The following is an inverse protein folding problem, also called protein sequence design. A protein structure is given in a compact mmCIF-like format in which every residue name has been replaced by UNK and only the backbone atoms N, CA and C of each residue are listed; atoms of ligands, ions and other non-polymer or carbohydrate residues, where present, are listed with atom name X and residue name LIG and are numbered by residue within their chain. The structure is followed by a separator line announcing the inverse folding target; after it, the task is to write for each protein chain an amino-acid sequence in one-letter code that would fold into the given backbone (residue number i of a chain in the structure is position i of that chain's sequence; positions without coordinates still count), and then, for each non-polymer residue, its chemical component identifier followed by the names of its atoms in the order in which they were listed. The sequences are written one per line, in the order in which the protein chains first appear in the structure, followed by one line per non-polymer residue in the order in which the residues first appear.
data_IF_699204852911
#
_entry.id   IF_699204852911
#
_cell.length_a   1.000
_cell.length_b   1.000
_cell.length_c   1.000
_cell.angle_alpha   90.00
_cell.angle_beta   90.00
_cell.angle_gamma   90.00
#
_symmetry.space_group_name_H-M   'P 1'
#
loop_
_entity.id
_entity.type
_entity.pdbx_description
1 polymer ?
#
# COMPACT_ATOMS: atom_id res chain seq x y z
N UNK A 1 -16.17 12.71 54.60
CA UNK A 1 -15.46 11.72 53.29
C UNK A 1 -15.78 12.17 52.16
N UNK A 2 -14.55 12.76 51.68
CA UNK A 2 -14.32 12.86 50.36
C UNK A 2 -14.75 11.87 49.32
N UNK A 3 -15.87 11.82 48.45
CA UNK A 3 -16.12 10.96 47.84
C UNK A 3 -15.45 11.78 46.39
N UNK A 4 -15.34 9.97 45.43
CA UNK A 4 -13.53 10.31 44.66
C UNK A 4 -15.03 10.58 43.71
N UNK A 5 -14.24 11.25 42.39
CA UNK A 5 -14.85 11.62 41.05
C UNK A 5 -15.27 10.13 40.18
N UNK A 6 -16.28 10.08 39.97
CA UNK A 6 -16.31 9.05 39.06
C UNK A 6 -15.51 8.54 37.65
N UNK A 7 -15.03 7.78 37.33
CA UNK A 7 -14.15 7.08 36.89
C UNK A 7 -14.37 7.25 35.34
N UNK A 8 -14.24 8.55 34.38
CA UNK A 8 -15.21 8.59 33.26
C UNK A 8 -13.98 7.38 32.05
N UNK A 9 -15.10 6.41 31.81
CA UNK A 9 -15.15 5.34 30.77
C UNK A 9 -14.89 5.77 29.36
N UNK A 10 -13.71 5.26 29.10
CA UNK A 10 -13.09 5.56 27.66
C UNK A 10 -14.31 5.26 26.63
N UNK A 11 -14.78 5.95 25.98
CA UNK A 11 -15.78 5.71 24.73
C UNK A 11 -15.62 4.52 23.88
N UNK A 12 -16.80 3.81 23.65
CA UNK A 12 -16.26 2.08 22.74
C UNK A 12 -15.63 1.98 21.30
N UNK A 13 -15.70 3.60 21.07
CA UNK A 13 -15.05 3.31 19.50
C UNK A 13 -13.54 3.95 20.12
N UNK A 14 -13.33 4.34 20.81
CA UNK A 14 -11.70 4.56 21.24
C UNK A 14 -11.27 2.98 22.04
N UNK A 15 -11.84 2.22 22.60
CA UNK A 15 -11.48 0.94 22.54
C UNK A 15 -11.29 -0.11 21.70
N UNK A 16 -11.88 -0.10 20.90
CA UNK A 16 -11.94 -0.77 19.57
C UNK A 16 -10.99 -0.60 18.60
N UNK A 17 -10.82 1.16 18.37
CA UNK A 17 -9.48 1.26 17.85
C UNK A 17 -8.43 1.15 18.46
N UNK A 18 -8.36 1.26 19.51
CA UNK A 18 -7.09 0.52 20.76
C UNK A 18 -6.72 -1.69 20.17
N UNK A 19 -8.29 -1.96 20.19
CA UNK A 19 -7.67 -3.34 20.28
C UNK A 19 -7.76 -3.64 19.11
N UNK A 20 -8.14 -3.03 17.75
CA UNK A 20 -7.74 -3.31 16.53
C UNK A 20 -6.44 -3.10 16.09
N UNK A 21 -5.34 -1.73 17.09
CA UNK A 21 -4.48 -1.88 16.83
C UNK A 21 -3.53 -2.49 17.08
N UNK A 22 -3.85 -3.24 18.45
CA UNK A 22 -3.46 -4.00 19.60
C UNK A 22 -3.30 -5.63 18.12
N UNK A 23 -4.41 -5.57 17.50
CA UNK A 23 -4.08 -6.95 16.85
C UNK A 23 -3.40 -7.08 16.04
N UNK A 24 -3.31 -5.78 15.16
CA UNK A 24 -2.53 -5.99 13.78
C UNK A 24 -0.95 -5.55 14.14
N UNK A 25 -0.38 -5.28 15.10
CA UNK A 25 0.58 -5.52 16.38
C UNK A 25 1.01 -6.68 16.58
N UNK A 26 -0.01 -7.74 16.75
CA UNK A 26 0.26 -9.19 17.23
C UNK A 26 0.28 -9.91 15.38
N UNK A 27 -0.06 -9.52 14.56
CA UNK A 27 -0.52 -9.82 13.56
C UNK A 27 1.11 -9.87 13.23
N UNK A 28 1.65 -11.37 12.42
CA UNK A 28 3.10 -10.97 11.98
C UNK A 28 3.11 -11.96 10.68
N UNK A 29 4.06 -11.05 9.23
CA UNK A 29 4.02 -11.67 8.26
C UNK A 29 5.12 -12.34 7.46
N UNK A 30 5.59 -13.43 7.36
CA UNK A 30 6.56 -14.09 6.36
C UNK A 30 6.29 -13.22 4.85
N UNK A 31 7.51 -12.65 4.99
CA UNK A 31 8.51 -12.27 3.47
C UNK A 31 9.29 -13.11 2.86
N UNK A 32 9.23 -13.58 2.17
CA UNK A 32 10.02 -14.66 1.18
C UNK A 32 10.79 -13.98 -0.19
N UNK A 33 11.47 -14.80 -0.46
CA UNK A 33 12.74 -14.39 -1.49
C UNK A 33 13.51 -13.71 -1.14
N UNK A 34 14.62 -13.75 -2.24
CA UNK A 34 16.11 -12.88 -1.84
C UNK A 34 15.39 -11.70 -1.50
N UNK A 35 15.03 -11.00 -2.66
CA UNK A 35 14.38 -9.02 -2.94
C UNK A 35 14.07 -8.89 -1.69
N UNK A 36 12.60 -9.61 -1.27
CA UNK A 36 11.68 -8.83 -0.24
C UNK A 36 12.86 -9.14 1.17
N UNK A 37 13.45 -10.25 1.05
CA UNK A 37 13.65 -10.40 2.38
C UNK A 37 15.30 -9.19 2.57
N UNK A 38 16.15 -9.41 1.64
CA UNK A 38 16.98 -8.02 1.81
C UNK A 38 16.63 -6.66 2.11
N UNK A 39 15.43 -6.32 1.20
CA UNK A 39 15.11 -5.30 1.74
C UNK A 39 14.38 -5.00 2.61
N UNK A 40 13.97 -5.77 3.40
CA UNK A 40 13.47 -6.02 4.98
C UNK A 40 14.36 -5.74 6.15
N UNK A 41 15.29 -6.57 5.65
CA UNK A 41 16.51 -6.57 6.66
C UNK A 41 17.15 -5.09 6.35
N UNK A 42 17.32 -4.53 5.34
CA UNK A 42 17.84 -3.54 5.49
C UNK A 42 17.38 -2.23 6.07
N UNK A 43 16.02 -2.02 5.94
CA UNK A 43 14.71 -1.48 6.53
C UNK A 43 14.92 -1.24 8.26
N UNK A 44 15.68 0.35 8.85
CA UNK A 44 15.65 0.11 10.19
C UNK A 44 14.30 0.21 10.91
N UNK A 45 13.20 0.66 10.60
CA UNK A 45 11.90 0.61 10.69
C UNK A 45 10.98 -0.53 11.00
N UNK A 46 11.69 -1.46 10.09
CA UNK A 46 11.18 -3.10 10.03
C UNK A 46 11.44 -3.32 11.21
N UNK A 47 10.42 -4.19 12.08
CA UNK A 47 10.88 -5.05 13.51
C UNK A 47 10.72 -6.26 12.62
N UNK A 48 12.13 -7.50 12.84
CA UNK A 48 12.50 -8.61 12.50
C UNK A 48 12.28 -9.23 13.54
N UNK A 49 11.71 -10.23 13.16
CA UNK A 49 11.55 -11.29 14.24
C UNK A 49 12.30 -12.84 14.22
N UNK A 50 12.04 -13.83 12.94
CA UNK A 50 12.84 -14.75 12.56
C UNK A 50 13.60 -14.94 11.21
N UNK A 51 14.53 -14.99 11.29
CA UNK A 51 14.85 -15.40 9.43
C UNK A 51 15.53 -16.63 9.33
N UNK A 52 14.88 -17.17 8.05
CA UNK A 52 15.12 -18.87 7.96
C UNK A 52 15.43 -18.89 6.52
N UNK A 53 16.63 -19.36 6.39
CA UNK A 53 17.53 -19.54 5.01
C UNK A 53 18.39 -20.78 5.33
N UNK A 54 18.22 -20.62 3.26
CA UNK A 54 19.43 -22.04 3.16
C UNK A 54 20.75 -21.31 3.01
N UNK A 55 22.23 -22.02 2.75
CA UNK A 55 23.24 -21.70 3.40
C UNK A 55 23.57 -20.65 1.68
N UNK A 56 22.83 -21.24 0.62
CA UNK A 56 23.31 -20.09 -0.78
C UNK A 56 22.29 -19.02 -0.84
N UNK A 57 21.46 -19.29 0.05
CA UNK A 57 20.63 -17.67 0.27
C UNK A 57 21.38 -17.04 1.05
N UNK A 58 21.48 -17.00 1.87
CA UNK A 58 22.60 -16.79 3.40
C UNK A 58 23.61 -16.02 2.41
N UNK A 59 24.45 -16.66 1.35
CA UNK A 59 25.69 -16.39 0.74
C UNK A 59 25.18 -14.62 -0.38
N UNK A 60 23.94 -14.87 -0.74
CA UNK A 60 23.90 -14.03 -1.29
C UNK A 60 23.07 -12.86 -0.81
N UNK A 61 22.49 -12.73 0.60
CA UNK A 61 21.92 -11.93 1.44
C UNK A 61 22.94 -10.64 2.05
N UNK A 62 22.81 -9.18 2.18
CA UNK A 62 24.31 -8.60 2.45
C UNK A 62 24.05 -9.18 3.81
N UNK A 63 25.35 -8.49 4.23
CA UNK A 63 25.83 -8.23 6.36
C UNK A 63 24.25 -8.24 6.96
N UNK A 64 24.41 -9.54 7.60
CA UNK A 64 23.14 -9.28 8.78
C UNK A 64 23.15 -8.00 9.83
N UNK A 65 21.87 -7.84 10.07
CA UNK A 65 21.94 -7.00 11.19
C UNK A 65 22.43 -7.50 12.57
N UNK A 66 23.06 -6.98 13.59
CA UNK A 66 23.46 -7.56 14.56
C UNK A 66 22.65 -8.13 15.59
N UNK A 67 21.14 -8.03 15.78
CA UNK A 67 20.50 -7.92 16.28
C UNK A 67 19.45 -9.10 15.69
N UNK A 68 19.61 -10.03 14.52
CA UNK A 68 19.12 -11.14 13.73
C UNK A 68 20.15 -12.04 13.46
N UNK A 69 20.25 -13.56 13.99
CA UNK A 69 20.95 -14.33 13.95
C UNK A 69 19.87 -15.22 12.49
N UNK A 70 20.44 -15.67 11.47
CA UNK A 70 20.05 -16.47 10.38
C UNK A 70 19.57 -18.34 11.49
N UNK A 71 18.50 -18.85 10.89
CA UNK A 71 18.04 -20.01 11.41
C UNK A 71 18.71 -20.39 10.13
N UNK A 72 19.57 -21.19 9.34
CA UNK A 72 19.89 -22.13 8.50
C UNK A 72 19.55 -23.58 8.64
N UNK A 73 18.61 -23.84 7.74
CA UNK A 73 18.10 -25.00 7.15
C UNK A 73 18.35 -25.93 5.60
N UNK A 74 18.28 -26.90 5.73
CA UNK A 74 17.90 -27.45 4.12
C UNK A 74 16.81 -27.14 3.50
N UNK A 75 17.83 -27.11 2.05
CA UNK A 75 16.61 -26.95 1.06
C UNK A 75 15.32 -27.41 0.76
N UNK A 76 14.99 -29.15 1.34
CA UNK A 76 14.48 -30.29 1.27
C UNK A 76 13.22 -29.88 2.36
N UNK A 77 13.79 -29.12 3.42
CA UNK A 77 12.99 -29.41 4.61
C UNK A 77 12.44 -27.82 4.84
N UNK A 78 12.60 -26.76 3.71
CA UNK A 78 12.48 -25.28 3.45
C UNK A 78 11.05 -25.58 3.93
N UNK A 79 9.79 -25.85 3.20
CA UNK A 79 8.60 -25.28 3.53
C UNK A 79 7.92 -26.02 4.85
N UNK A 80 8.83 -26.96 5.49
CA UNK A 80 8.46 -27.47 6.89
C UNK A 80 8.87 -26.64 8.11
N UNK A 81 10.05 -25.77 7.79
CA UNK A 81 10.79 -24.92 8.91
C UNK A 81 9.89 -23.53 8.89
N UNK A 82 9.26 -23.16 7.91
CA UNK A 82 8.42 -22.31 7.21
C UNK A 82 7.10 -22.36 6.65
N UNK A 83 5.99 -21.19 7.35
CA UNK A 83 4.61 -21.81 7.33
C UNK A 83 4.23 -20.93 5.64
N UNK A 84 4.87 -21.11 5.03
CA UNK A 84 5.00 -20.54 3.72
C UNK A 84 3.75 -21.15 2.85
N UNK A 85 2.73 -20.85 2.10
CA UNK A 85 1.88 -21.40 0.78
C UNK A 85 2.73 -22.23 0.10
N UNK A 86 2.15 -23.07 -0.35
CA UNK A 86 3.16 -23.67 -1.77
C UNK A 86 3.61 -23.66 -2.55
N UNK A 87 2.75 -22.30 -3.24
CA UNK A 87 3.10 -22.28 -4.55
C UNK A 87 4.20 -20.77 -4.03
N UNK A 88 4.22 -20.44 -3.26
CA UNK A 88 5.66 -19.27 -2.38
C UNK A 88 6.62 -19.62 -3.58
N UNK A 89 7.32 -18.95 -4.13
CA UNK A 89 8.49 -18.93 -4.73
C UNK A 89 9.62 -18.22 -4.32
N UNK A 90 10.01 -19.01 -2.82
CA UNK A 90 10.51 -18.55 -1.55
C UNK A 90 12.36 -18.29 -2.00
N UNK A 91 13.16 -18.91 -2.64
CA UNK A 91 14.51 -19.03 -3.27
C UNK A 91 14.89 -19.26 -1.95
N UNK A 92 14.85 -20.04 -1.18
CA UNK A 92 15.43 -20.34 0.40
C UNK A 92 15.92 -19.92 1.26
N UNK A 93 15.05 -18.04 1.28
CA UNK A 93 14.96 -17.00 2.48
C UNK A 93 13.59 -16.98 2.75
N UNK A 94 13.36 -16.77 4.09
CA UNK A 94 12.22 -16.22 4.67
C UNK A 94 12.48 -15.38 5.70
N UNK A 95 11.85 -14.56 5.62
CA UNK A 95 12.04 -13.44 7.31
C UNK A 95 10.53 -13.31 7.53
N UNK A 96 10.20 -13.35 9.06
CA UNK A 96 8.86 -13.02 9.59
C UNK A 96 9.19 -12.18 10.46
N UNK A 97 8.32 -10.57 10.01
CA UNK A 97 8.30 -9.69 10.49
C UNK A 97 7.10 -9.30 10.75
N UNK A 98 6.95 -7.80 11.59
CA UNK A 98 6.16 -7.36 11.93
C UNK A 98 5.43 -6.19 10.64
N UNK A 99 3.89 -5.88 10.74
CA UNK A 99 3.85 -5.11 9.45
C UNK A 99 4.22 -3.58 9.83
N UNK A 100 4.75 -3.11 8.60
CA UNK A 100 5.03 -1.23 8.92
C UNK A 100 4.09 -0.02 9.18
N UNK A 101 4.45 0.48 10.82
CA UNK A 101 3.22 1.37 10.67
C UNK A 101 3.73 2.61 10.49
N UNK A 102 3.02 2.91 9.10
CA UNK A 102 2.82 4.14 8.52
C UNK A 102 2.24 5.84 9.02
N UNK A 103 1.61 5.22 10.41
CA UNK A 103 1.07 6.21 10.65
C UNK A 103 -0.66 6.62 10.29
N UNK A 104 -1.03 7.62 10.34
CA UNK A 104 -2.60 7.92 9.94
C UNK A 104 -2.46 8.27 8.90
N UNK A 105 -3.66 8.39 8.06
CA UNK A 105 -3.92 9.15 6.60
C UNK A 105 -3.55 10.36 6.93
N UNK A 106 -4.26 11.11 7.68
CA UNK A 106 -3.81 12.63 7.99
C UNK A 106 -2.07 12.83 7.80
N UNK A 107 -1.30 12.05 8.96
CA UNK A 107 0.24 12.42 9.05
C UNK A 107 0.95 11.71 7.27
N UNK A 108 0.41 10.90 6.17
CA UNK A 108 0.87 10.35 5.45
C UNK A 108 0.13 11.45 4.59
N UNK A 109 -0.85 12.48 4.16
CA UNK A 109 -1.81 13.05 3.23
C UNK A 109 -0.97 14.81 3.46
N UNK A 110 -0.54 14.99 4.72
CA UNK A 110 -0.01 16.09 4.85
C UNK A 110 1.29 16.66 4.90
N UNK A 111 1.96 15.46 5.23
CA UNK A 111 3.57 15.68 5.04
C UNK A 111 4.38 15.55 4.18
N UNK A 112 5.90 15.59 3.83
CA UNK A 112 6.53 15.65 2.60
C UNK A 112 6.67 16.40 1.87
N UNK A 113 7.75 16.55 0.63
CA UNK A 113 7.72 17.67 -0.04
C UNK A 113 7.34 17.90 -1.66
N UNK A 114 7.26 18.75 -2.50
CA UNK A 114 6.52 18.41 -3.89
C UNK A 114 4.70 18.50 -3.90
N UNK A 115 4.02 18.65 -4.71
CA UNK A 115 2.78 18.67 -4.82
C UNK A 115 2.37 17.37 -3.98
N UNK A 116 1.55 17.39 -3.15
CA UNK A 116 0.59 16.08 -2.61
C UNK A 116 0.35 15.20 -3.39
N UNK A 117 0.47 14.07 -3.63
CA UNK A 117 -0.07 12.86 -4.42
C UNK A 117 -0.23 11.58 -3.64
N UNK A 118 -1.74 11.04 -3.70
CA UNK A 118 -2.28 9.98 -3.04
C UNK A 118 -2.64 9.31 -4.13
N UNK A 119 -2.53 7.82 -3.92
CA UNK A 119 -3.35 6.66 -4.84
C UNK A 119 -4.19 6.11 -3.44
N UNK A 120 -5.67 5.55 -4.55
CA UNK A 120 -6.31 5.20 -3.71
C UNK A 120 -7.41 3.40 -4.45
N UNK A 121 -7.13 2.79 -3.96
CA UNK A 121 -7.59 1.41 -4.60
C UNK A 121 -8.27 1.27 -3.70
N UNK A 122 -9.93 0.81 -5.09
CA UNK A 122 -10.83 0.68 -4.56
C UNK A 122 -11.17 -0.92 -5.12
N UNK A 123 -10.99 -1.73 -4.16
CA UNK A 123 -10.90 -3.46 -4.23
C UNK A 123 -10.03 -4.15 -4.99
N UNK A 124 -9.21 -3.58 -5.27
CA UNK A 124 -7.51 -3.66 -6.43
C UNK A 124 -7.62 -5.29 -5.25
N UNK A 125 -7.39 -6.54 -5.57
CA UNK A 125 -7.32 -7.55 -4.91
C UNK A 125 -5.82 -8.62 -5.44
N UNK A 126 -6.02 -8.41 -6.65
CA UNK A 126 -4.19 -9.15 -6.74
C UNK A 126 -3.24 -8.74 -6.19
N UNK A 127 -2.33 -9.25 -5.67
CA UNK A 127 -1.17 -8.61 -5.16
C UNK A 127 -0.12 -8.14 -6.19
N UNK A 128 -0.05 -8.80 -7.51
CA UNK A 128 0.89 -8.06 -8.76
C UNK A 128 0.66 -7.15 -9.22
N UNK A 129 -0.72 -6.53 -8.96
CA UNK A 129 -1.53 -5.48 -9.33
C UNK A 129 -1.12 -4.40 -8.64
N UNK A 130 -1.35 -4.46 -7.56
CA UNK A 130 -1.06 -3.71 -5.99
C UNK A 130 0.40 -3.55 -6.00
N UNK A 131 1.17 -4.57 -5.92
CA UNK A 131 2.68 -4.40 -5.94
C UNK A 131 3.17 -3.58 -7.06
N UNK A 132 2.72 -3.96 -8.57
CA UNK A 132 3.49 -2.98 -9.45
C UNK A 132 2.96 -1.24 -9.40
N UNK A 133 1.77 -1.27 -8.86
CA UNK A 133 1.08 0.02 -8.25
C UNK A 133 1.93 0.85 -6.88
N UNK A 134 2.48 -0.19 -6.26
CA UNK A 134 3.27 0.47 -5.08
C UNK A 134 4.68 1.09 -5.81
N UNK A 135 5.32 -0.07 -6.65
CA UNK A 135 6.63 0.64 -6.89
C UNK A 135 6.54 1.35 -7.82
N UNK A 136 5.58 1.79 -8.56
CA UNK A 136 5.19 3.13 -9.79
C UNK A 136 4.50 4.21 -8.84
N UNK A 137 4.28 4.52 -7.60
CA UNK A 137 3.69 5.22 -6.30
C UNK A 137 4.94 5.74 -5.89
N UNK A 138 5.65 4.79 -5.59
CA UNK A 138 7.34 4.75 -4.97
C UNK A 138 8.07 5.81 -6.15
N UNK A 139 8.32 5.52 -7.46
CA UNK A 139 9.07 6.40 -8.33
C UNK A 139 8.58 7.39 -8.81
N UNK A 140 7.28 7.49 -8.94
CA UNK A 140 6.40 9.26 -9.32
C UNK A 140 6.16 9.60 -7.76
N UNK A 141 6.99 9.78 -6.75
CA UNK A 141 6.70 10.30 -5.30
C UNK A 141 5.15 10.49 -4.88
N UNK A 142 4.56 9.52 -4.97
CA UNK A 142 3.40 9.61 -4.47
C UNK A 142 3.20 9.60 -2.97
N UNK A 143 2.42 9.98 -1.79
CA UNK A 143 3.35 9.76 -0.55
C UNK A 143 2.17 8.34 0.25
N UNK A 144 1.53 8.28 -0.34
CA UNK A 144 0.71 7.08 0.22
C UNK A 144 -0.24 5.85 -1.14
N UNK A 145 -0.09 4.82 -1.32
CA UNK A 145 -1.35 3.74 -1.52
C UNK A 145 -2.46 3.76 -0.41
N UNK A 146 -3.84 4.04 -0.64
CA UNK A 146 -4.71 3.84 0.37
C UNK A 146 -5.26 2.42 -0.44
N UNK A 147 -5.55 1.91 -0.03
CA UNK A 147 -7.03 0.47 0.22
C UNK A 147 -7.77 0.03 1.12
N UNK A 148 -8.97 -0.31 0.90
CA UNK A 148 -10.13 -0.67 2.09
C UNK A 148 -9.07 -2.23 2.70
N UNK A 149 -9.47 -2.20 4.02
CA UNK A 149 -8.95 -3.46 5.07
C UNK A 149 -9.15 -4.48 4.48
N UNK A 150 -10.44 -5.01 3.66
CA UNK A 150 -11.17 -5.74 2.71
C UNK A 150 -11.52 -6.12 1.87
N UNK A 151 -11.46 -7.27 1.58
CA UNK A 151 -11.28 -6.88 -0.29
C UNK A 151 -10.34 -6.15 -1.30
N UNK A 152 -8.68 -5.70 -0.51
CA UNK A 152 -8.01 -6.11 -1.17
C UNK A 152 -6.31 -6.40 -0.75
N UNK A 153 -5.29 -6.75 -1.87
CA UNK A 153 -4.29 -7.18 -1.64
C UNK A 153 -3.46 -7.36 0.10
N UNK A 154 -3.72 -8.17 1.16
CA UNK A 154 -2.93 -7.86 1.87
C UNK A 154 -1.72 -8.16 2.26
N UNK A 155 -0.98 -7.57 3.01
CA UNK A 155 0.19 -7.26 3.52
C UNK A 155 0.63 -8.33 3.41
N UNK A 156 1.25 -9.71 2.32
CA UNK A 156 2.25 -10.63 2.61
C UNK A 156 2.95 -10.78 1.28
N UNK A 157 3.91 -11.91 1.87
CA UNK A 157 5.12 -12.26 1.40
C UNK A 157 4.59 -11.93 -0.48
N UNK A 158 3.91 -12.63 -0.68
CA UNK A 158 3.38 -12.72 -2.20
C UNK A 158 3.64 -11.35 -2.85
N UNK A 159 2.65 -10.24 -1.90
CA UNK A 159 2.83 -8.52 -2.23
C UNK A 159 4.28 -8.28 -1.71
N UNK A 160 4.87 -8.36 -0.94
CA UNK A 160 6.49 -7.73 -1.17
C UNK A 160 7.29 -8.40 -2.13
N UNK A 161 7.18 -9.88 -2.47
CA UNK A 161 7.67 -10.12 -3.48
C UNK A 161 7.51 -9.25 -4.85
N UNK A 162 6.22 -9.10 -5.01
CA UNK A 162 6.24 -8.52 -6.45
C UNK A 162 6.35 -6.72 -6.38
N UNK A 163 6.17 -6.36 -4.93
CA UNK A 163 6.47 -4.88 -4.96
C UNK A 163 8.15 -4.22 -4.73
N UNK A 164 8.72 -5.43 -4.87
CA UNK A 164 10.36 -5.72 -5.17
C UNK A 164 11.03 -4.41 -4.43
N UNK A 165 10.85 -4.38 -3.23
CA UNK A 165 11.39 -3.42 -1.91
C UNK A 165 10.62 -2.07 -1.97
N UNK A 166 9.53 -2.08 -2.89
CA UNK A 166 7.71 -0.60 -2.90
C UNK A 166 7.75 -1.09 -1.57
N UNK A 167 7.03 -2.38 -0.66
CA UNK A 167 6.42 -2.01 0.23
C UNK A 167 7.39 -1.78 1.56
N UNK A 168 9.07 -2.07 1.72
CA UNK A 168 9.88 -1.17 2.97
C UNK A 168 9.72 -0.12 2.67
N UNK A 169 9.45 0.76 1.46
CA UNK A 169 9.19 2.69 1.55
C UNK A 169 8.70 3.07 1.18
N UNK A 170 7.65 2.42 0.43
CA UNK A 170 6.39 3.03 0.74
C UNK A 170 4.85 2.84 0.93
N UNK A 171 4.21 3.68 1.64
CA UNK A 171 3.72 3.86 2.47
C UNK A 171 2.09 3.30 2.13
N UNK A 172 1.81 1.71 2.59
CA UNK A 172 0.59 1.03 2.04
C UNK A 172 -0.88 0.87 3.31
N UNK A 173 -1.31 1.91 3.13
CA UNK A 173 -1.90 2.24 4.22
C UNK A 173 -3.62 1.45 4.02
N UNK A 174 -3.64 0.77 5.01
CA UNK A 174 -5.12 -0.24 4.76
C UNK A 174 -6.34 0.46 6.02
N UNK A 175 -7.49 1.23 5.25
CA UNK A 175 -8.63 1.94 5.73
C UNK A 175 -9.96 1.36 5.94
N UNK A 176 -10.31 1.47 6.91
CA UNK A 176 -11.97 0.66 7.24
C UNK A 176 -12.58 0.62 5.93
N UNK A 177 -12.73 1.85 5.69
CA UNK A 177 -13.84 2.54 3.99
C UNK A 177 -13.31 3.20 3.74
N UNK A 178 -13.16 2.87 2.18
CA UNK A 178 -12.51 4.07 1.80
C UNK A 178 -13.01 5.37 0.92
N UNK A 179 -14.48 5.24 0.89
CA UNK A 179 -15.30 6.82 0.69
C UNK A 179 -15.04 7.56 1.84
N UNK A 180 -14.94 7.25 3.05
CA UNK A 180 -15.13 7.93 4.46
C UNK A 180 -13.49 8.63 4.42
N UNK A 181 -12.76 7.91 4.20
CA UNK A 181 -10.92 8.44 3.78
C UNK A 181 -11.41 9.18 2.65
N UNK A 182 -11.84 9.41 1.63
CA UNK A 182 -12.09 10.50 0.33
C UNK A 182 -12.39 11.69 0.91
N UNK A 183 -13.45 11.57 1.37
CA UNK A 183 -14.29 12.18 2.09
C UNK A 183 -12.92 13.26 2.95
N UNK A 184 -12.76 12.17 3.87
CA UNK A 184 -11.26 12.85 4.62
C UNK A 184 -10.45 13.70 3.99
N UNK A 185 -10.12 13.56 3.01
CA UNK A 185 -9.05 13.92 1.84
C UNK A 185 -9.31 15.08 1.23
N UNK A 186 -10.79 15.17 0.81
CA UNK A 186 -11.87 16.34 0.69
C UNK A 186 -11.68 17.42 2.03
N UNK A 187 -11.86 17.26 3.23
CA UNK A 187 -11.65 17.77 3.97
C UNK A 187 -10.45 18.79 3.77
N UNK A 188 -9.56 18.02 3.87
CA UNK A 188 -7.65 18.60 3.48
C UNK A 188 -6.86 19.19 2.38
N UNK A 189 -8.39 19.34 1.47
CA UNK A 189 -8.08 20.62 0.21
C UNK A 189 -7.63 19.27 -1.16
N UNK A 190 -7.45 17.97 -0.61
CA UNK A 190 -7.31 17.23 -1.55
C UNK A 190 -8.59 17.08 -3.03
N UNK A 191 -7.96 17.44 -4.19
CA UNK A 191 -8.96 16.86 -5.40
C UNK A 191 -8.98 15.25 -5.60
N UNK A 192 -9.76 14.58 -5.65
CA UNK A 192 -10.31 13.37 -5.89
C UNK A 192 -10.25 13.05 -7.13
N UNK A 193 -9.60 12.37 -7.85
CA UNK A 193 -10.20 11.71 -9.40
C UNK A 193 -10.17 10.92 -9.87
N UNK A 194 -11.45 10.23 -9.74
CA UNK A 194 -11.60 8.67 -9.93
C UNK A 194 -10.94 8.27 -11.43
N UNK A 195 -10.37 7.63 -11.97
CA UNK A 195 -10.05 6.87 -13.08
C UNK A 195 -11.12 5.46 -13.72
N UNK A 196 -11.85 6.18 -14.72
CA UNK A 196 -12.80 5.31 -15.26
C UNK A 196 -13.02 5.17 -16.88
N UNK A 197 -13.02 4.40 -17.69
CA UNK A 197 -13.12 4.15 -19.11
C UNK A 197 -14.26 5.06 -19.79
N UNK A 198 -15.11 4.99 -18.98
CA UNK A 198 -16.44 5.77 -19.15
C UNK A 198 -16.34 7.36 -19.34
N UNK A 199 -15.48 7.61 -18.18
CA UNK A 199 -14.87 9.56 -18.30
C UNK A 199 -15.64 10.19 -19.33
N UNK A 200 -16.18 11.07 -18.94
CA UNK A 200 -16.06 11.93 -20.37
C UNK A 200 -15.28 13.09 -20.53
N UNK A 201 -14.35 13.49 -19.64
CA UNK A 201 -13.48 14.68 -19.48
C UNK A 201 -11.76 13.51 -19.28
N UNK A 202 -10.83 14.39 -19.76
CA UNK A 202 -9.40 12.92 -19.90
C UNK A 202 -8.32 13.89 -18.46
N UNK A 203 -8.03 12.81 -18.24
CA UNK A 203 -7.28 12.91 -17.03
C UNK A 203 -5.71 14.10 -17.50
N UNK A 204 -5.08 14.27 -18.58
CA UNK A 204 -4.33 15.47 -18.54
C UNK A 204 -5.27 16.60 -18.80
N UNK A 205 -6.35 16.59 -19.38
CA UNK A 205 -7.34 18.18 -19.59
C UNK A 205 -7.15 18.41 -18.18
N UNK A 206 -7.95 17.94 -17.10
CA UNK A 206 -8.46 18.28 -16.02
C UNK A 206 -7.14 18.88 -14.86
N UNK A 207 -6.18 18.11 -15.34
CA UNK A 207 -4.53 18.13 -14.45
C UNK A 207 -4.11 19.65 -14.72
N UNK A 208 -4.40 20.19 -16.23
CA UNK A 208 -3.90 21.43 -16.74
C UNK A 208 -4.49 22.30 -15.55
N UNK A 209 -5.60 21.99 -15.09
CA UNK A 209 -6.76 23.49 -14.46
C UNK A 209 -6.28 23.58 -13.17
N UNK A 210 -5.41 22.11 -12.53
CA UNK A 210 -5.49 22.00 -11.28
C UNK A 210 -4.02 22.02 -11.03
N UNK A 211 -3.42 23.02 -11.37
CA UNK A 211 -1.42 23.06 -10.93
C UNK A 211 -1.25 23.49 -9.49
N UNK A 212 -0.56 22.62 -9.20
CA UNK A 212 -0.17 22.69 -7.68
C UNK A 212 -1.68 22.30 -6.16
N UNK A 213 -1.84 21.51 -6.93
CA UNK A 213 -3.08 21.05 -6.10
C UNK A 213 -2.63 19.42 -5.08
N UNK A 214 -2.88 19.15 -4.62
CA UNK A 214 -3.21 17.83 -4.08
C UNK A 214 -4.02 17.08 -4.44
N UNK A 215 -3.78 15.81 -5.05
CA UNK A 215 -4.52 14.96 -6.10
C UNK A 215 -4.43 13.99 -5.24
N UNK A 216 -5.41 13.07 -5.28
CA UNK A 216 -6.01 11.68 -5.01
C UNK A 216 -6.59 10.80 -6.05
N UNK A 217 -5.53 9.81 -6.62
CA UNK A 217 -6.18 9.59 -7.13
C UNK A 217 -6.42 7.94 -7.65
N UNK A 218 -7.77 7.89 -7.70
CA UNK A 218 -8.67 6.89 -7.37
C UNK A 218 -8.75 5.77 -8.73
N UNK A 219 -8.52 4.75 -8.13
CA UNK A 219 -8.64 3.45 -9.22
C UNK A 219 -9.48 1.92 -8.82
N UNK A 220 -10.19 1.80 -9.55
CA UNK A 220 -11.34 0.51 -9.51
C UNK A 220 -10.07 -0.87 -9.59
N UNK A 221 -11.62 -1.80 -9.51
CA UNK A 221 -11.01 -3.21 -9.59
C UNK A 221 -10.72 -3.78 -11.25
N UNK A 222 -9.73 -4.70 -11.31
CA UNK A 222 -10.66 -4.65 -12.74
C UNK A 222 -11.75 -5.42 -13.47
N UNK A 223 -12.49 -5.28 -14.27
CA UNK A 223 -14.26 -5.87 -14.42
C UNK A 223 -14.93 -4.67 -13.73
N UNK A 224 -15.33 -4.72 -12.75
CA UNK A 224 -16.22 -3.87 -12.04
C UNK A 224 -15.99 -2.96 -12.45
N UNK A 225 -14.99 -1.95 -11.93
CA UNK A 225 -14.41 -0.57 -11.93
C UNK A 225 -14.43 0.01 -10.78
N UNK A 226 -14.81 1.13 -10.25
CA UNK A 226 -14.88 1.50 -9.26
C UNK A 226 -16.17 1.00 -8.53
N UNK A 227 -16.91 1.27 -7.48
CA UNK A 227 -17.92 1.28 -6.81
C UNK A 227 -18.91 2.40 -6.69
N UNK A 228 -20.52 2.44 -6.88
CA UNK A 228 -20.90 3.24 -7.19
C UNK A 228 -20.45 4.15 -5.93
N UNK A 229 -20.26 4.31 -4.43
CA UNK A 229 -20.54 5.06 -3.23
C UNK A 229 -18.82 5.54 -4.18
N UNK A 230 -17.74 5.03 -4.50
CA UNK A 230 -16.45 5.82 -4.05
C UNK A 230 -16.73 6.58 -5.62
N UNK A 231 -17.19 6.12 -6.43
CA UNK A 231 -17.21 7.30 -7.82
C UNK A 231 -18.27 8.14 -7.42
N UNK A 232 -19.28 8.32 -6.69
CA UNK A 232 -20.03 9.30 -6.11
C UNK A 232 -19.17 9.93 -5.27
N UNK A 233 -18.04 10.11 -4.64
CA UNK A 233 -17.12 10.56 -4.00
C UNK A 233 -16.18 11.54 -4.36
N UNK A 234 -15.94 11.22 -5.83
CA UNK A 234 -14.46 11.34 -6.52
C UNK A 234 -15.22 12.78 -7.37
N UNK A 235 -14.60 13.86 -7.04
CA UNK A 235 -14.74 15.07 -7.55
C UNK A 235 -14.63 14.94 -9.20
N UNK A 236 -14.15 14.42 -9.79
CA UNK A 236 -14.24 14.13 -11.20
C UNK A 236 -14.10 12.23 -11.35
N UNK A 237 -14.58 12.02 -12.87
CA UNK A 237 -14.91 10.85 -13.24
C UNK A 237 -13.85 10.75 -14.90
N UNK A 238 -12.43 10.51 -14.60
CA UNK A 238 -11.37 10.83 -15.96
C UNK A 238 -10.99 9.48 -16.15
N UNK A 239 -11.07 9.83 -17.98
CA UNK A 239 -10.30 8.71 -18.51
C UNK A 239 -9.00 8.77 -19.09
N UNK A 240 -8.14 7.98 -19.13
CA UNK A 240 -6.75 7.96 -19.86
C UNK A 240 -7.13 8.03 -21.27
N UNK A 241 -6.84 8.89 -22.31
CA UNK A 241 -6.82 9.22 -23.73
C UNK A 241 -6.29 7.46 -24.20
N UNK A 242 -7.41 7.08 -25.25
CA UNK A 242 -7.07 5.81 -25.81
C UNK A 242 -7.34 6.00 -27.63
N UNK A 243 -6.55 5.27 -28.61
CA UNK A 243 -6.71 5.77 -29.65
C UNK A 243 -7.83 4.96 -30.33
N UNK A 244 -8.17 3.68 -30.49
CA UNK A 244 -9.04 3.25 -30.71
C UNK A 244 -10.22 3.00 -29.74
N UNK A 245 -11.66 2.29 -30.26
CA UNK A 245 -12.62 1.82 -29.77
C UNK A 245 -12.49 0.91 -28.58
N UNK A 246 -11.57 0.03 -28.11
CA UNK A 246 -11.25 -1.12 -27.50
C UNK A 246 -10.01 -0.57 -26.33
N UNK A 247 -10.29 -1.30 -24.98
CA UNK A 247 -9.20 -1.57 -24.05
C UNK A 247 -9.80 -0.26 -22.83
N UNK A 248 -9.74 -1.76 -21.88
CA UNK A 248 -9.54 -1.07 -20.41
C UNK A 248 -8.52 -1.46 -20.04
N UNK A 249 -7.50 -0.33 -20.11
CA UNK A 249 -6.23 -0.47 -19.29
C UNK A 249 -6.28 -1.68 -17.85
N UNK A 250 -5.14 -2.81 -17.75
CA UNK A 250 -4.56 -2.91 -16.73
C UNK A 250 -4.45 -1.99 -15.97
N UNK A 251 -4.95 -2.43 -14.49
CA UNK A 251 -4.91 -1.51 -13.53
C UNK A 251 -4.04 -0.79 -12.82
N UNK A 252 -2.88 -1.86 -12.96
CA UNK A 252 -1.42 -1.04 -12.80
C UNK A 252 -0.93 -0.44 -14.00
N UNK A 253 -0.97 -0.62 -15.03
CA UNK A 253 -0.56 0.57 -16.08
C UNK A 253 -1.16 1.74 -16.27
N UNK A 254 -2.63 1.61 -16.21
CA UNK A 254 -3.33 2.64 -15.65
C UNK A 254 -2.75 3.94 -14.92
N UNK A 255 -2.60 3.00 -13.40
CA UNK A 255 -1.88 4.15 -11.84
C UNK A 255 -0.81 4.32 -12.58
N UNK A 256 0.22 3.75 -13.42
CA UNK A 256 1.61 4.18 -13.75
C UNK A 256 1.42 5.49 -14.47
N UNK A 257 0.49 5.19 -15.33
CA UNK A 257 0.49 6.55 -16.80
C UNK A 257 -0.43 8.10 -16.00
N UNK A 258 -1.26 7.32 -14.87
CA UNK A 258 -1.88 8.22 -14.35
C UNK A 258 -0.88 9.12 -13.29
N UNK A 259 -0.55 8.79 -12.37
CA UNK A 259 0.68 8.87 -11.43
C UNK A 259 2.29 9.70 -12.29
N UNK A 260 2.48 9.56 -13.62
CA UNK A 260 3.33 10.28 -14.50
C UNK A 260 2.64 11.23 -15.28
N UNK A 261 1.34 11.59 -15.34
CA UNK A 261 1.04 12.71 -15.70
C UNK A 261 0.58 13.62 -14.50
N UNK A 262 0.00 13.22 -13.72
CA UNK A 262 -0.03 14.25 -12.48
C UNK A 262 1.29 14.19 -11.72
N UNK A 263 2.35 13.39 -11.77
CA UNK A 263 3.76 14.16 -10.94
C UNK A 263 4.21 15.37 -11.62
N UNK A 264 3.91 15.79 -13.05
CA UNK A 264 4.25 16.74 -14.12
C UNK A 264 3.20 17.62 -14.31
N UNK A 265 2.30 17.64 -13.86
CA UNK A 265 1.12 18.82 -13.89
C UNK A 265 1.45 19.95 -13.12
N UNK A 266 2.38 20.00 -12.43
CA UNK A 266 2.74 21.35 -11.39
C UNK A 266 4.44 21.36 -12.34
N UNK A 267 5.09 21.32 -13.30
CA UNK A 267 6.23 21.44 -14.30
C UNK A 267 5.82 22.50 -15.31
N UNK A 268 5.16 23.50 -15.41
CA UNK A 268 5.99 25.20 -16.19
C UNK A 268 7.32 25.11 -16.26
#
# INVERSE_FOLDING_TARGET
MAEKPPKTRKPSWVIDKERARRAAAAETVWLFGLHAVRDALANPRREKLRLVVTQNALDRLPEMPADIVPEITDARVFDRAVPLPPESVHQGAALEVKPLQWGSLGDLALTGAGNPLLVALDRVTDPHNVGAILRSAEVFGARAVIAPSRHSAPETGALAKTASGALERQPYLRVGNLADALVELQGMGYVVLGLDGTGTETLPDVLRDLPGRAICLVLGAEGPGLRQRTRETCDHILRIPFAADFGSLNVSNAAAIALYVASRGGER
#
